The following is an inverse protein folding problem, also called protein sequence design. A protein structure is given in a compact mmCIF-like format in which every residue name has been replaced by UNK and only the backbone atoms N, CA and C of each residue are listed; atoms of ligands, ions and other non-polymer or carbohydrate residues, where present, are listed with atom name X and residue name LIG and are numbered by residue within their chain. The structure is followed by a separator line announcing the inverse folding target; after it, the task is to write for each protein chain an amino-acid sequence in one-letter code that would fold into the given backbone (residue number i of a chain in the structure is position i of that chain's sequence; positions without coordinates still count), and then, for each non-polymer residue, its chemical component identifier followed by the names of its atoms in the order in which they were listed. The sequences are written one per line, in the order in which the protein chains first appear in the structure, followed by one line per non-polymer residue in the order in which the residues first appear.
data_IF_350920502352
#
_entry.id   IF_350920502352
#
_cell.length_a   1.000
_cell.length_b   1.000
_cell.length_c   1.000
_cell.angle_alpha   90.00
_cell.angle_beta   90.00
_cell.angle_gamma   90.00
#
_symmetry.space_group_name_H-M   'P 1'
#
loop_
_entity.id
_entity.type
_entity.pdbx_description
1 polymer ?
#
# COMPACT_ATOMS: atom_id res chain seq x y z
N UNK A 1 -8.64 -0.42 2.91
CA UNK A 1 -8.93 0.40 3.44
C UNK A 1 -7.65 1.44 4.34
N UNK A 2 -8.08 1.75 5.26
CA UNK A 2 -7.18 2.27 6.11
C UNK A 2 -7.12 1.45 7.69
N UNK A 3 -6.28 1.56 8.46
CA UNK A 3 -6.27 0.76 9.43
C UNK A 3 -6.73 1.41 10.89
N UNK A 4 -7.57 1.33 11.67
CA UNK A 4 -8.14 2.03 12.41
C UNK A 4 -7.70 2.96 13.30
N UNK A 5 -6.26 3.52 13.34
CA UNK A 5 -5.72 4.21 14.20
C UNK A 5 -5.52 5.70 13.12
N UNK A 6 -5.35 5.25 11.89
CA UNK A 6 -5.43 6.24 10.82
C UNK A 6 -6.62 7.08 10.43
N UNK A 7 -7.25 6.47 11.46
CA UNK A 7 -8.68 7.35 11.13
C UNK A 7 -8.56 8.77 12.04
N UNK A 8 -7.62 8.91 12.69
CA UNK A 8 -7.71 10.22 13.28
C UNK A 8 -7.27 11.41 12.47
N UNK A 9 -6.55 10.90 11.46
CA UNK A 9 -5.84 11.85 10.54
C UNK A 9 -6.77 12.11 9.58
N UNK A 10 -5.97 13.22 8.54
CA UNK A 10 -7.10 13.01 7.36
C UNK A 10 -6.64 12.34 6.63
N UNK A 11 -8.07 11.60 5.44
CA UNK A 11 -7.07 10.87 4.70
C UNK A 11 -8.28 11.12 3.65
N UNK A 12 -7.62 10.41 2.42
CA UNK A 12 -7.76 10.85 1.33
C UNK A 12 -7.92 8.78 0.36
N UNK A 13 -8.86 8.97 -0.72
CA UNK A 13 -8.47 8.22 -1.51
C UNK A 13 -7.32 7.99 -2.51
N UNK A 14 -6.61 6.73 -2.57
CA UNK A 14 -5.81 6.83 -3.81
C UNK A 14 -5.92 6.59 -4.94
N UNK A 15 -4.95 7.18 -5.73
CA UNK A 15 -5.68 7.66 -7.50
C UNK A 15 -3.86 7.34 -8.50
N UNK A 16 -4.83 6.97 -9.38
CA UNK A 16 -4.65 5.72 -10.19
C UNK A 16 -3.02 6.86 -10.86
N UNK A 17 -1.77 6.56 -11.15
CA UNK A 17 -1.05 7.43 -12.00
C UNK A 17 0.33 8.12 -10.35
N UNK A 18 -0.55 8.48 -9.06
CA UNK A 18 0.15 8.96 -8.37
C UNK A 18 1.36 8.45 -7.59
N UNK A 19 2.13 8.96 -6.85
CA UNK A 19 3.31 7.84 -6.57
C UNK A 19 3.11 8.46 -4.90
N UNK A 20 3.50 7.21 -3.91
CA UNK A 20 3.36 7.45 -2.38
C UNK A 20 4.73 6.82 -1.73
N UNK A 21 4.59 7.11 -0.90
CA UNK A 21 5.77 6.45 0.63
C UNK A 21 4.90 6.14 1.47
N UNK A 22 5.45 5.23 2.12
CA UNK A 22 5.23 4.76 3.27
C UNK A 22 5.95 5.80 4.26
N UNK A 23 4.76 6.01 5.58
CA UNK A 23 5.14 7.29 6.23
C UNK A 23 4.69 6.77 7.68
N UNK A 24 5.58 6.97 8.83
CA UNK A 24 4.82 6.77 10.21
C UNK A 24 4.20 8.11 10.75
N UNK A 25 3.27 7.86 10.94
CA UNK A 25 2.32 9.03 11.18
C UNK A 25 3.06 9.30 13.30
N UNK A 26 2.32 10.09 13.49
CA UNK A 26 2.36 10.18 15.71
C UNK A 26 1.87 9.29 16.15
N UNK A 27 1.25 8.43 15.60
CA UNK A 27 0.36 7.40 16.46
C UNK A 27 1.35 6.36 16.32
N UNK A 28 2.27 6.09 15.45
CA UNK A 28 3.00 5.14 15.34
C UNK A 28 2.71 4.03 14.10
N UNK A 29 1.45 4.62 13.88
CA UNK A 29 0.98 3.33 12.51
C UNK A 29 1.94 3.94 11.45
N UNK A 30 1.77 2.85 10.56
CA UNK A 30 2.41 3.48 9.28
C UNK A 30 1.78 3.02 8.07
N UNK A 31 1.52 3.96 7.23
CA UNK A 31 0.72 3.90 5.76
C UNK A 31 1.55 4.84 4.97
N UNK A 32 0.46 5.19 3.49
CA UNK A 32 1.24 5.79 2.55
C UNK A 32 0.62 7.42 2.63
N UNK A 33 1.72 7.61 2.37
CA UNK A 33 1.47 9.45 1.67
C UNK A 33 1.82 10.12 0.55
N UNK A 34 1.15 11.04 0.03
CA UNK A 34 1.66 11.72 -1.28
C UNK A 34 2.94 12.16 -0.53
N UNK A 35 4.32 12.24 -1.51
CA UNK A 35 5.08 12.75 -1.11
C UNK A 35 5.05 14.50 -1.10
N UNK A 36 5.78 15.21 0.37
CA UNK A 36 5.28 16.77 0.33
C UNK A 36 4.19 16.56 1.11
N UNK A 37 2.91 15.37 1.42
CA UNK A 37 2.23 16.05 2.04
C UNK A 37 1.59 14.85 3.41
N UNK A 38 2.81 15.00 4.44
CA UNK A 38 2.63 14.60 5.50
C UNK A 38 1.46 13.99 6.48
N UNK A 39 0.92 14.85 6.35
CA UNK A 39 -0.51 15.37 7.17
C UNK A 39 -1.50 14.73 6.48
N UNK A 40 -1.55 14.14 5.42
CA UNK A 40 -3.23 13.13 4.84
C UNK A 40 -2.77 12.11 4.50
N UNK A 41 -2.89 10.90 5.17
CA UNK A 41 -3.28 9.62 5.30
C UNK A 41 -3.63 9.05 3.37
N UNK A 42 -3.25 8.51 3.34
CA UNK A 42 -3.48 7.98 1.65
C UNK A 42 -4.17 7.01 1.67
N UNK A 43 -5.93 6.70 1.33
CA UNK A 43 -6.32 5.31 1.40
C UNK A 43 -6.49 4.29 0.38
N UNK A 44 -6.14 2.98 0.67
CA UNK A 44 -6.03 2.53 -0.96
C UNK A 44 -6.90 1.41 -0.62
N UNK A 45 -7.52 0.44 -1.86
CA UNK A 45 -8.58 -0.52 -1.84
C UNK A 45 -7.78 -1.68 -1.34
N UNK A 46 -7.79 -2.53 -1.06
CA UNK A 46 -7.70 -3.85 -0.36
C UNK A 46 -7.82 -4.08 -2.34
N UNK A 47 -6.50 -4.95 -2.63
CA UNK A 47 -6.82 -6.04 -3.82
C UNK A 47 -5.98 -5.23 -5.09
N UNK A 48 -5.57 -3.61 -4.28
CA UNK A 48 -5.05 -2.84 -5.38
C UNK A 48 -3.55 -3.59 -5.65
N UNK A 49 -3.07 -3.54 -6.84
CA UNK A 49 -1.33 -4.06 -7.16
C UNK A 49 -0.83 -2.67 -7.41
N UNK A 50 0.41 -3.05 -6.56
CA UNK A 50 1.30 -1.83 -6.41
C UNK A 50 2.68 -2.31 -7.20
N UNK A 51 3.55 -1.59 -7.64
CA UNK A 51 4.82 -1.32 -7.89
C UNK A 51 5.93 -0.84 -6.37
N UNK A 52 6.34 -1.68 -5.89
CA UNK A 52 7.49 -0.61 -4.34
C UNK A 52 8.76 -1.01 -5.12
N UNK A 53 9.01 0.26 -4.22
CA UNK A 53 10.85 0.70 -4.36
C UNK A 53 11.44 0.74 -2.91
N UNK A 54 12.45 0.35 -3.22
CA UNK A 54 13.11 0.39 -1.85
C UNK A 54 12.98 -0.13 -0.90
N UNK A 55 12.78 -1.70 -1.17
CA UNK A 55 12.12 -2.23 0.36
C UNK A 55 13.26 -2.70 1.20
N UNK A 56 13.49 -2.65 2.14
CA UNK A 56 14.22 -2.68 3.18
C UNK A 56 15.23 -3.95 3.26
N UNK A 57 16.44 -4.27 3.48
CA UNK A 57 17.03 -5.91 3.22
C UNK A 57 16.56 -6.78 3.92
N UNK A 58 15.61 -6.23 5.41
CA UNK A 58 15.16 -7.55 6.25
C UNK A 58 14.09 -8.17 6.16
N UNK A 59 13.40 -7.43 4.91
CA UNK A 59 11.87 -7.71 4.67
C UNK A 59 12.19 -8.22 3.26
N UNK A 60 13.48 -7.85 2.39
CA UNK A 60 13.96 -8.29 1.12
C UNK A 60 13.84 -10.11 1.63
N UNK A 61 14.82 -9.78 2.25
CA UNK A 61 15.35 -11.67 3.04
C UNK A 61 14.27 -12.45 3.80
N UNK A 62 13.23 -11.90 4.87
CA UNK A 62 11.78 -12.32 5.43
C UNK A 62 10.90 -12.66 3.97
N UNK A 63 10.96 -12.19 3.41
CA UNK A 63 10.05 -12.40 2.20
C UNK A 63 10.58 -13.20 1.05
N UNK A 64 11.77 -13.22 0.33
CA UNK A 64 12.32 -13.44 -0.45
C UNK A 64 12.04 -12.76 -2.20
N UNK A 65 12.03 -11.47 -1.99
CA UNK A 65 12.16 -10.82 -3.13
C UNK A 65 13.00 -9.68 -3.09
N UNK A 66 12.98 -8.97 -3.88
CA UNK A 66 14.13 -7.67 -4.30
C UNK A 66 13.28 -6.63 -3.63
N UNK A 67 14.32 -5.40 -3.88
CA UNK A 67 14.48 -4.14 -3.63
C UNK A 67 13.21 -3.45 -4.17
N UNK A 68 13.15 -3.76 -5.10
CA UNK A 68 11.68 -3.31 -6.05
C UNK A 68 10.70 -4.20 -6.37
N UNK A 69 9.91 -4.42 -5.97
CA UNK A 69 8.81 -5.28 -6.25
C UNK A 69 7.53 -5.22 -6.71
N UNK A 70 6.82 -5.81 -7.20
CA UNK A 70 5.35 -5.55 -7.67
C UNK A 70 4.49 -6.79 -6.22
N UNK A 71 3.54 -5.88 -5.78
CA UNK A 71 2.84 -6.72 -4.92
C UNK A 71 1.02 -6.11 -4.99
N UNK A 72 0.13 -7.02 -3.75
CA UNK A 72 -0.65 -6.23 -3.61
C UNK A 72 -1.45 -5.79 -2.18
N UNK A 73 -1.54 -4.53 -2.52
CA UNK A 73 -2.50 -3.81 -1.15
C UNK A 73 -3.46 -5.36 -0.73
N UNK A 74 -3.09 -5.23 0.95
CA UNK A 74 -4.33 -6.46 1.19
C UNK A 74 -4.60 -6.41 2.83
N UNK A 75 -5.51 -7.12 3.28
CA UNK A 75 -5.91 -6.73 4.46
C UNK A 75 -5.30 -8.21 5.05
N UNK A 76 -4.25 -7.90 6.22
CA UNK A 76 -3.57 -9.06 6.68
C UNK A 76 -4.16 -9.27 8.37
N UNK A 77 -4.14 -10.47 8.56
CA UNK A 77 -4.61 -10.79 10.08
C UNK A 77 -3.61 -11.13 11.18
N UNK A 78 -2.93 -10.17 11.39
CA UNK A 78 -1.50 -10.15 11.65
C UNK A 78 -1.49 -9.50 12.80
N UNK A 79 -1.62 -9.41 14.15
CA UNK A 79 -1.26 -8.53 15.27
C UNK A 79 -2.71 -7.16 15.00
N UNK A 80 -2.04 -6.28 15.68
CA UNK A 80 -3.25 -5.55 15.37
C UNK A 80 -3.39 -4.02 14.39
N UNK A 81 -2.29 -4.75 13.11
CA UNK A 81 -2.40 -3.96 12.02
C UNK A 81 -2.74 -4.64 10.99
N UNK A 82 -3.25 -4.48 10.35
CA UNK A 82 -3.95 -4.93 9.07
C UNK A 82 -3.62 -4.93 7.70
N UNK A 83 -3.11 -3.57 7.52
CA UNK A 83 -2.90 -3.28 6.51
C UNK A 83 -1.59 -3.39 5.81
N UNK A 84 -1.36 -4.16 4.69
CA UNK A 84 -0.14 -4.80 4.51
C UNK A 84 0.45 -5.35 2.85
N UNK A 85 0.95 -5.59 1.92
CA UNK A 85 1.65 -6.27 0.91
C UNK A 85 1.63 -7.76 0.87
N UNK A 86 1.22 -8.26 0.22
CA UNK A 86 1.67 -9.57 -0.45
C UNK A 86 2.28 -9.63 -2.17
N UNK A 87 2.73 -10.47 -1.69
CA UNK A 87 4.05 -10.38 -3.13
C UNK A 87 3.70 -11.58 -3.74
N UNK A 88 3.83 -11.63 -5.44
CA UNK A 88 3.68 -12.60 -6.07
C UNK A 88 4.08 -14.21 -5.88
N UNK A 89 5.28 -14.28 -4.79
CA UNK A 89 5.59 -15.75 -4.26
C UNK A 89 4.50 -16.06 -3.30
N UNK A 90 3.97 -15.21 -2.50
CA UNK A 90 3.53 -15.51 -1.80
C UNK A 90 3.66 -14.83 -0.29
N UNK A 91 4.78 -14.11 -0.16
CA UNK A 91 5.45 -13.93 1.19
C UNK A 91 4.57 -12.57 1.20
N UNK A 92 4.61 -12.10 2.70
CA UNK A 92 3.52 -10.95 2.90
C UNK A 92 3.96 -10.04 4.00
N UNK A 93 3.78 -8.95 4.25
CA UNK A 93 4.24 -8.21 5.45
C UNK A 93 3.24 -7.46 5.46
N UNK A 94 3.24 -6.58 6.88
CA UNK A 94 2.35 -5.10 6.94
C UNK A 94 3.00 -4.61 6.74
N UNK A 95 2.86 -2.90 6.41
CA UNK A 95 2.92 -1.88 6.40
C UNK A 95 3.89 -1.13 7.63
N UNK A 96 3.54 -2.04 8.61
CA UNK A 96 4.15 -1.44 9.99
C UNK A 96 5.57 -2.08 10.33
N UNK A 97 5.98 -3.37 9.79
CA UNK A 97 6.65 -4.22 9.28
C UNK A 97 8.09 -3.56 8.34
N UNK A 98 7.55 -3.33 7.15
CA UNK A 98 7.65 -2.67 5.98
C UNK A 98 8.58 -1.40 6.52
N UNK A 99 8.38 -0.83 7.38
CA UNK A 99 8.38 0.30 7.79
C UNK A 99 8.16 1.64 6.49
N UNK A 100 8.83 3.23 7.23
CA UNK A 100 8.55 4.35 6.50
C UNK A 100 9.47 3.82 5.53
N UNK A 101 9.46 5.18 4.18
CA UNK A 101 10.67 5.21 3.10
C UNK A 101 10.49 4.70 2.25
N UNK A 102 9.67 3.79 1.77
CA UNK A 102 9.32 2.60 0.93
C UNK A 102 8.36 3.43 -0.33
N UNK A 103 8.87 3.68 -1.42
CA UNK A 103 8.14 4.15 -2.31
C UNK A 103 7.27 3.17 -2.87
N UNK A 104 6.11 3.72 -3.77
CA UNK A 104 5.24 3.02 -4.58
C UNK A 104 4.44 3.86 -5.53
N UNK A 105 4.13 2.93 -6.50
CA UNK A 105 2.78 3.35 -7.31
C UNK A 105 1.93 2.24 -7.55
N UNK A 106 0.61 2.98 -7.99
CA UNK A 106 -0.23 1.64 -8.39
C UNK A 106 -0.11 1.44 -9.48
N UNK A 107 -0.19 0.25 -10.21
CA UNK A 107 -0.22 -0.59 -11.67
C UNK A 107 -1.44 -0.93 -11.83
N UNK A 108 -2.43 -1.23 -10.81
CA UNK A 108 -3.96 -2.29 -11.10
C UNK A 108 -4.59 -1.84 -10.27
N UNK A 109 -5.25 -1.41 -10.46
CA UNK A 109 -6.42 -0.81 -9.43
C UNK A 109 -7.93 -1.29 -9.25
N UNK A 110 -8.39 -1.91 -8.29
CA UNK A 110 -10.05 -2.64 -7.95
C UNK A 110 -11.07 -1.54 -8.23
N UNK A 111 -10.25 -0.48 -8.12
CA UNK A 111 -11.17 0.78 -7.08
C UNK A 111 -12.33 1.38 -7.97
N UNK A 112 -11.98 0.84 -9.23
CA UNK A 112 -13.48 1.69 -10.14
C UNK A 112 -14.02 0.78 -11.10
N UNK A 113 -15.16 0.35 -10.43
CA UNK A 113 -15.84 -0.89 -10.54
C UNK A 113 -16.46 -0.55 -11.96
N UNK A 114 -16.92 0.78 -11.87
CA UNK A 114 -17.29 1.72 -13.47
C UNK A 114 -16.68 1.22 -14.25
N UNK A 115 -15.53 1.28 -14.02
CA UNK A 115 -14.92 1.40 -15.62
C UNK A 115 -14.26 0.19 -15.84
N UNK A 116 -14.36 -0.83 -15.03
CA UNK A 116 -13.96 -2.35 -15.30
C UNK A 116 -14.52 -2.75 -16.36
N UNK A 117 -16.12 -2.84 -16.00
CA UNK A 117 -16.97 -3.27 -17.34
C UNK A 117 -16.47 -2.12 -18.79
N UNK A 118 -16.06 -1.07 -18.36
CA UNK A 118 -15.82 0.02 -19.29
C UNK A 118 -14.43 -0.77 -19.57
N UNK A 119 -14.25 -1.51 -19.31
CA UNK A 119 -13.52 -1.21 -20.13
C UNK A 119 -13.55 -1.97 -21.05
N UNK A 120 -13.99 -2.71 -20.82
CA UNK A 120 -14.33 -3.42 -20.86
C UNK A 120 -14.96 -3.55 -21.39
N UNK A 121 -14.93 -2.41 -21.92
CA UNK A 121 -15.18 -2.87 -22.10
C UNK A 121 -14.96 -2.53 -22.26
N UNK A 122 -14.95 -2.32 -23.03
CA UNK A 122 -14.66 -2.53 -22.84
C UNK A 122 -14.17 -2.83 -23.45
N UNK A 123 -14.75 -2.92 -22.90
CA UNK A 123 -14.67 -2.94 -23.77
C UNK A 123 -14.34 -3.66 -23.71
#
# INVERSE_FOLDING_TARGET
MCDFSLELYRSRPARVGERYETHRFPSSTVGFIAPGDCSTAVCMAYDTRLRLEGIPQAVQNACGVMADEDGTFTRLEIGPFHDGVRFANGGKVTLQRLGPGVKGYIIDALLSPLWAPQMAEVL
#
